data_IF_290531104294
#
_entry.id   IF_290531104294
#
_cell.length_a   1.000
_cell.length_b   1.000
_cell.length_c   1.000
_cell.angle_alpha   90.00
_cell.angle_beta   90.00
_cell.angle_gamma   90.00
#
_symmetry.space_group_name_H-M   'P 1'
#
loop_
_entity.id
_entity.type
_entity.pdbx_description
1 polymer ?
#
# COMPACT_ATOMS: atom_id res chain seq x y z
N UNK A 1 -1.45 1.79 -9.35
CA UNK A 1 -1.33 2.57 -8.13
C UNK A 1 -0.88 2.03 -7.05
N UNK A 2 -1.14 1.23 -6.12
CA UNK A 2 -0.30 0.28 -5.08
C UNK A 2 0.99 0.22 -5.25
N UNK A 3 1.53 -0.16 -6.55
CA UNK A 3 2.84 -0.27 -6.15
C UNK A 3 3.40 0.81 -5.63
N UNK A 4 3.33 1.89 -6.85
CA UNK A 4 3.64 3.40 -6.47
C UNK A 4 3.73 4.10 -5.43
N UNK A 5 2.37 3.75 -4.88
CA UNK A 5 2.34 4.19 -3.19
C UNK A 5 3.19 3.54 -2.02
N UNK A 6 3.25 2.22 -2.40
CA UNK A 6 3.98 1.25 -0.94
C UNK A 6 5.39 2.02 -1.57
N UNK A 7 6.12 1.77 -2.41
CA UNK A 7 7.16 2.60 -2.93
C UNK A 7 7.55 3.48 -2.20
N UNK A 8 6.77 4.36 -2.43
CA UNK A 8 6.94 6.24 -1.75
C UNK A 8 6.70 6.47 -0.49
N UNK A 9 5.89 5.91 0.18
CA UNK A 9 5.05 5.78 1.30
C UNK A 9 4.79 4.86 2.48
N UNK A 10 5.55 3.78 2.19
CA UNK A 10 5.74 2.50 3.51
C UNK A 10 6.33 2.53 4.24
N UNK A 11 8.12 2.89 3.50
CA UNK A 11 8.82 3.47 4.78
C UNK A 11 8.91 4.78 5.32
N UNK A 12 8.54 5.58 4.25
CA UNK A 12 8.51 6.57 5.16
C UNK A 12 7.44 7.20 6.30
N UNK A 13 5.90 6.15 6.01
CA UNK A 13 5.28 6.19 7.12
C UNK A 13 5.51 5.39 8.45
N UNK A 14 6.65 4.46 8.15
CA UNK A 14 6.76 3.30 8.76
C UNK A 14 7.74 4.70 9.89
N UNK A 15 8.95 5.27 9.25
CA UNK A 15 10.06 5.93 9.95
C UNK A 15 9.47 7.29 10.21
N UNK A 16 8.32 7.73 10.22
CA UNK A 16 8.21 9.01 10.76
C UNK A 16 7.02 8.65 12.18
N UNK A 17 6.22 7.85 11.79
CA UNK A 17 4.46 7.60 12.51
C UNK A 17 4.99 6.89 14.29
N UNK A 18 5.17 7.37 14.72
CA UNK A 18 5.12 6.82 16.59
C UNK A 18 4.44 5.63 16.47
N UNK A 19 5.05 4.64 16.22
CA UNK A 19 4.46 3.37 16.89
C UNK A 19 3.77 2.62 15.96
N UNK A 20 4.24 0.97 15.97
CA UNK A 20 4.66 0.34 14.86
C UNK A 20 2.80 -0.22 14.30
N UNK A 21 2.42 -0.09 15.41
CA UNK A 21 0.91 -0.63 15.04
C UNK A 21 0.36 0.78 14.05
N UNK A 22 0.17 2.00 14.96
CA UNK A 22 -0.48 3.21 13.98
C UNK A 22 -0.10 3.13 12.63
N UNK A 23 1.88 2.82 12.36
CA UNK A 23 1.96 2.88 11.55
C UNK A 23 1.81 2.22 9.92
N UNK A 24 1.43 0.70 10.65
CA UNK A 24 0.97 -0.51 9.80
C UNK A 24 -0.32 -0.08 9.62
N UNK A 25 -1.01 0.50 10.52
CA UNK A 25 -2.59 0.88 10.36
C UNK A 25 -3.02 1.81 9.10
N UNK A 26 -1.91 2.92 9.55
CA UNK A 26 -1.88 4.09 8.43
C UNK A 26 -1.51 3.74 6.82
N UNK A 27 -0.60 3.07 7.08
CA UNK A 27 0.10 2.75 5.91
C UNK A 27 -1.39 1.36 5.12
N UNK A 28 -2.22 0.75 5.53
CA UNK A 28 -2.93 -0.13 5.37
C UNK A 28 -4.63 0.86 4.68
N UNK A 29 -4.82 1.69 5.63
CA UNK A 29 -5.38 2.74 5.52
C UNK A 29 -5.40 3.37 3.95
N UNK A 30 -4.00 3.58 3.75
CA UNK A 30 -3.96 4.62 2.56
C UNK A 30 -3.68 4.14 1.00
N UNK A 31 -3.02 2.65 1.19
CA UNK A 31 -3.03 1.61 -0.08
C UNK A 31 -4.51 1.15 0.04
N UNK A 32 -5.57 0.61 0.86
CA UNK A 32 -6.66 0.56 0.53
C UNK A 32 -7.85 1.71 0.08
N UNK A 33 -7.67 3.23 0.13
CA UNK A 33 -8.16 4.45 -0.73
C UNK A 33 -7.17 4.69 -1.64
N UNK A 34 -6.15 3.61 -2.26
CA UNK A 34 -5.47 4.35 -3.44
C UNK A 34 -6.40 3.08 -3.89
N UNK A 35 -6.18 1.93 -3.39
CA UNK A 35 -6.83 0.60 -4.01
C UNK A 35 -8.17 1.52 -4.89
N UNK A 36 -9.44 1.56 -3.80
CA UNK A 36 -10.64 2.09 -4.53
C UNK A 36 -10.39 2.98 -5.16
N UNK A 37 -10.07 4.17 -5.34
CA UNK A 37 -9.82 5.11 -5.87
C UNK A 37 -9.48 4.74 -7.69
N UNK A 38 -8.47 3.63 -7.53
CA UNK A 38 -7.62 3.00 -8.96
C UNK A 38 -9.38 2.22 -9.57
N UNK A 39 -9.65 1.16 -8.50
CA UNK A 39 -10.47 0.65 -8.87
C UNK A 39 -11.90 1.15 -9.74
N UNK A 40 -12.48 2.41 -9.15
CA UNK A 40 -13.18 3.15 -9.53
C UNK A 40 -12.79 3.42 -11.15
N UNK A 41 -11.78 4.85 -11.36
CA UNK A 41 -11.50 4.93 -12.37
C UNK A 41 -11.51 3.96 -12.87
N UNK A 42 -10.51 2.59 -12.98
CA UNK A 42 -11.07 1.68 -14.03
C UNK A 42 -12.61 1.28 -14.64
N UNK A 43 -13.26 1.18 -13.35
CA UNK A 43 -14.90 0.82 -14.15
C UNK A 43 -15.34 1.82 -14.75
N UNK A 44 -14.77 3.49 -14.19
CA UNK A 44 -15.39 4.98 -15.16
C UNK A 44 -15.13 5.07 -16.58
N UNK A 45 -13.27 4.63 -16.63
CA UNK A 45 -12.90 4.16 -18.08
C UNK A 45 -13.68 3.32 -18.50
N UNK A 46 -13.28 2.21 -18.47
CA UNK A 46 -14.51 0.81 -19.07
C UNK A 46 -15.79 1.52 -19.68
N UNK A 47 -16.04 2.22 -18.91
CA UNK A 47 -17.81 2.31 -19.17
C UNK A 47 -17.89 3.48 -20.43
N UNK A 48 -16.69 4.33 -20.29
CA UNK A 48 -16.55 4.92 -21.78
C UNK A 48 -16.03 4.63 -22.87
N UNK A 49 -15.97 2.84 -22.46
CA UNK A 49 -15.52 2.73 -23.85
C UNK A 49 -14.10 1.68 -23.82
N UNK A 50 -13.34 2.16 -23.14
CA UNK A 50 -11.91 1.15 -22.83
C UNK A 50 -11.97 0.00 -22.46
N UNK A 51 -11.18 -0.40 -23.67
CA UNK A 51 -10.74 -1.75 -23.08
C UNK A 51 -9.80 -2.15 -22.50
N UNK A 52 -8.82 -1.02 -22.04
CA UNK A 52 -7.43 -1.41 -21.92
C UNK A 52 -7.58 -2.09 -20.30
N UNK A 53 -8.54 -2.09 -19.42
CA UNK A 53 -8.55 -2.87 -17.82
C UNK A 53 -9.49 -3.69 -17.96
N UNK A 54 -10.34 -4.19 -19.11
CA UNK A 54 -11.22 -5.44 -19.01
C UNK A 54 -11.26 -6.41 -20.31
N UNK A 55 -10.52 -5.58 -21.61
CA UNK A 55 -10.64 -6.68 -22.44
C UNK A 55 -11.96 -6.88 -23.44
N UNK A 56 -12.76 -5.84 -23.30
CA UNK A 56 -13.88 -6.17 -24.15
C UNK A 56 -15.22 -6.03 -23.30
N UNK A 57 -16.45 -6.34 -24.07
CA UNK A 57 -17.78 -6.13 -23.25
C UNK A 57 -17.94 -7.09 -21.75
N UNK A 58 -18.74 -6.84 -21.18
CA UNK A 58 -18.80 -6.95 -19.68
C UNK A 58 -18.01 -8.26 -19.34
N UNK A 59 -16.82 -8.65 -18.60
CA UNK A 59 -16.03 -9.56 -18.14
C UNK A 59 -16.79 -10.73 -17.62
N UNK A 60 -17.21 -11.57 -18.00
CA UNK A 60 -17.80 -13.13 -16.98
C UNK A 60 -16.79 -13.23 -16.12
N UNK A 61 -16.79 -13.87 -15.37
CA UNK A 61 -16.02 -14.00 -14.13
C UNK A 61 -15.42 -15.23 -14.40
N UNK A 62 -14.51 -14.92 -14.65
CA UNK A 62 -13.24 -16.46 -14.24
C UNK A 62 -12.35 -16.42 -12.98
N UNK A 63 -12.37 -17.44 -12.34
CA UNK A 63 -11.91 -17.35 -11.15
C UNK A 63 -10.02 -17.32 -11.13
N UNK A 64 -9.50 -17.75 -12.25
CA UNK A 64 -8.42 -18.28 -12.91
C UNK A 64 -7.75 -16.52 -12.88
N UNK A 65 -8.64 -15.60 -13.51
CA UNK A 65 -8.13 -14.15 -13.89
C UNK A 65 -7.67 -13.20 -12.89
N UNK A 66 -8.99 -13.22 -11.82
CA UNK A 66 -9.05 -12.69 -10.46
C UNK A 66 -8.12 -13.50 -9.58
N UNK A 67 -7.46 -14.77 -9.51
CA UNK A 67 -6.60 -15.08 -8.49
C UNK A 67 -4.76 -14.57 -8.75
N UNK A 68 -4.82 -14.46 -10.24
CA UNK A 68 -3.27 -13.67 -10.88
C UNK A 68 -3.44 -11.99 -9.77
N UNK A 69 -4.48 -11.29 -9.91
CA UNK A 69 -4.76 -10.17 -9.51
C UNK A 69 -4.80 -10.28 -7.86
N UNK A 70 -5.51 -11.04 -7.51
CA UNK A 70 -5.53 -11.08 -5.94
C UNK A 70 -4.15 -11.27 -5.10
N UNK A 71 -3.42 -12.21 -5.89
CA UNK A 71 -2.04 -12.82 -5.52
C UNK A 71 -0.74 -11.91 -5.61
N UNK A 72 -1.05 -10.53 -6.86
CA UNK A 72 -0.27 -9.61 -6.91
C UNK A 72 -0.31 -8.08 -5.95
N UNK A 73 -1.64 -8.03 -5.14
CA UNK A 73 -1.93 -6.99 -4.49
C UNK A 73 -1.40 -7.69 -2.99
N UNK A 74 -2.13 -8.91 -2.99
CA UNK A 74 -1.25 -9.39 -1.57
C UNK A 74 0.60 -9.37 -1.38
N UNK A 75 0.80 -9.76 -2.28
CA UNK A 75 2.61 -9.50 -2.11
C UNK A 75 2.81 -8.15 -1.70
N UNK A 76 2.16 -7.63 -2.77
CA UNK A 76 2.70 -5.61 -2.62
C UNK A 76 2.08 -5.29 -0.65
N UNK A 77 1.02 -5.90 -0.48
CA UNK A 77 0.62 -4.97 0.66
C UNK A 77 1.51 -5.97 1.97
N UNK A 78 1.90 -7.23 1.59
CA UNK A 78 2.88 -8.01 2.55
C UNK A 78 4.08 -7.27 2.50
N UNK A 79 4.68 -6.88 1.38
CA UNK A 79 6.11 -5.76 1.35
C UNK A 79 6.12 -4.27 1.96
N UNK A 80 4.97 -3.88 1.69
CA UNK A 80 4.41 -2.74 2.58
C UNK A 80 4.49 -2.58 3.83
N UNK A 81 3.80 -3.29 4.21
CA UNK A 81 3.83 -4.05 5.69
C UNK A 81 5.10 -4.09 6.34
N UNK A 82 6.07 -4.90 5.63
CA UNK A 82 7.58 -5.18 6.01
C UNK A 82 7.88 -3.53 6.12
N UNK A 83 8.04 -2.96 5.05
CA UNK A 83 8.60 -1.84 4.80
C UNK A 83 8.32 -0.67 5.99
N UNK A 84 7.05 -0.52 6.85
CA UNK A 84 6.58 0.48 7.46
C UNK A 84 6.86 -0.56 8.86
N UNK A 85 7.31 -1.50 8.97
CA UNK A 85 7.73 -2.12 10.31
C UNK A 85 9.16 -1.72 10.28
N UNK A 86 9.79 -1.94 9.49
CA UNK A 86 11.10 -1.97 8.85
C UNK A 86 11.41 -0.26 9.58
N UNK A 87 11.07 0.74 8.46
CA UNK A 87 10.70 2.44 9.11
C UNK A 87 10.41 2.77 10.78
N UNK A 88 9.56 2.04 10.92
CA UNK A 88 8.97 2.43 12.67
C UNK A 88 10.56 1.59 13.44
N UNK A 89 10.74 0.86 13.40
CA UNK A 89 12.49 0.50 13.93
C UNK A 89 13.26 1.03 14.01
N UNK A 90 13.70 1.82 12.71
CA UNK A 90 14.57 2.47 12.23
C UNK A 90 14.40 3.81 13.02
N UNK A 91 12.76 4.59 13.00
CA UNK A 91 12.73 5.59 13.46
C UNK A 91 13.16 5.61 15.02
N UNK A 92 12.30 4.17 15.51
CA UNK A 92 12.35 4.46 17.09
C UNK A 92 13.53 4.24 17.65
N UNK A 93 14.78 3.39 16.67
CA UNK A 93 16.16 3.43 17.17
C UNK A 93 16.76 4.95 17.22
N UNK A 94 16.29 5.82 16.17
CA UNK A 94 17.19 7.02 15.99
C UNK A 94 16.44 7.91 17.12
N UNK A 95 14.78 7.87 17.40
CA UNK A 95 14.39 8.58 18.63
C UNK A 95 15.04 8.36 20.12
N UNK A 96 15.27 7.23 20.41
CA UNK A 96 16.32 6.57 21.66
C UNK A 96 17.51 7.17 21.87
N UNK A 97 18.33 7.22 20.58
CA UNK A 97 19.56 7.62 20.35
C UNK A 97 19.96 9.46 20.92
N UNK A 98 18.33 9.81 20.59
CA UNK A 98 18.33 11.35 20.59
C UNK A 98 18.17 11.89 22.19
N UNK A 99 17.07 10.70 22.91
CA UNK A 99 16.66 10.69 24.17
C UNK A 99 17.94 10.81 24.96
N UNK A 100 19.28 9.84 24.47
CA UNK A 100 20.03 9.40 25.28
C UNK A 100 21.70 10.39 25.42
N UNK A 101 21.55 11.60 24.16
CA UNK A 101 22.62 12.94 24.70
C UNK A 101 21.60 13.61 24.97
N UNK A 102 20.33 13.80 25.20
CA UNK A 102 19.95 15.47 25.72
C UNK A 102 20.12 14.37 27.48
N UNK A 103 20.36 13.79 28.09
CA UNK A 103 20.57 13.68 29.21
C UNK A 103 21.88 13.54 30.04
N UNK A 104 22.48 13.26 28.79
CA UNK A 104 24.26 13.15 29.65
C UNK A 104 24.88 15.13 29.13
#
# INVERSE_FOLDING_TARGET
MNVIYTVLFAFTIGFFIRGRSAAVALYLAGEALVFVYQSVNLLLEWVDGSDAAFGGPFPKYEPEGVAGYGVVNLVITIVGIGLAILGARIGAKRAARRDVVSVG
#
